data_IF_396431970878
#
_entry.id   IF_396431970878
#
_cell.length_a   1.000
_cell.length_b   1.000
_cell.length_c   1.000
_cell.angle_alpha   90.00
_cell.angle_beta   90.00
_cell.angle_gamma   90.00
#
_symmetry.space_group_name_H-M   'P 1'
#
loop_
_entity.id
_entity.type
_entity.pdbx_description
1 polymer ?
#
# COMPACT_ATOMS: atom_id res chain seq x y z
N UNK A 1 15.77 8.03 -12.04
CA UNK A 1 14.58 7.85 -10.93
C UNK A 1 14.99 6.67 -10.09
N UNK A 2 14.72 7.34 -8.89
CA UNK A 2 15.47 6.24 -7.38
C UNK A 2 14.06 5.07 -7.46
N UNK A 3 13.99 4.00 -6.37
CA UNK A 3 12.90 2.92 -6.45
C UNK A 3 12.52 3.37 -5.50
N UNK A 4 13.34 4.02 -4.20
CA UNK A 4 12.67 4.56 -3.33
C UNK A 4 11.60 5.89 -3.54
N UNK A 5 11.89 6.65 -4.58
CA UNK A 5 10.76 7.66 -4.90
C UNK A 5 9.47 6.84 -5.88
N UNK A 6 9.78 5.84 -6.58
CA UNK A 6 9.10 4.86 -6.91
C UNK A 6 7.77 4.07 -6.11
N UNK A 7 8.56 3.28 -5.17
CA UNK A 7 7.81 3.71 -3.88
C UNK A 7 6.79 4.16 -3.19
N UNK A 8 7.25 5.24 -3.11
CA UNK A 8 6.80 6.05 -2.49
C UNK A 8 5.35 6.73 -3.37
N UNK A 9 5.83 6.95 -4.70
CA UNK A 9 4.92 6.98 -5.64
C UNK A 9 3.41 6.30 -5.51
N UNK A 10 4.05 4.99 -5.51
CA UNK A 10 2.70 3.86 -5.17
C UNK A 10 1.82 4.02 -4.44
N UNK A 11 2.05 4.58 -2.97
CA UNK A 11 1.65 4.52 -1.86
C UNK A 11 0.74 5.93 -2.02
N UNK A 12 1.19 7.24 -2.88
CA UNK A 12 0.68 8.54 -2.76
C UNK A 12 -0.33 8.46 -3.17
N UNK A 13 -0.72 7.82 -4.64
CA UNK A 13 -1.62 7.48 -4.89
C UNK A 13 -3.11 8.31 -3.81
N UNK A 14 -4.28 8.56 -3.92
CA UNK A 14 -5.13 8.65 -3.10
C UNK A 14 -6.04 7.71 -2.78
N UNK A 15 -6.12 6.91 -3.84
CA UNK A 15 -6.86 5.57 -3.84
C UNK A 15 -5.87 4.42 -3.19
N UNK A 16 -4.96 4.30 -3.46
CA UNK A 16 -4.19 3.39 -2.85
C UNK A 16 -3.47 3.52 -1.40
N UNK A 17 -3.44 4.82 -1.31
CA UNK A 17 -3.22 5.48 0.10
C UNK A 17 -4.44 4.85 1.28
N UNK A 18 -5.34 5.08 0.80
CA UNK A 18 -7.27 4.37 1.14
C UNK A 18 -6.91 3.16 1.38
N UNK A 19 -6.25 2.59 0.59
CA UNK A 19 -6.29 1.30 0.47
C UNK A 19 -5.48 0.67 1.44
N UNK A 20 -4.36 1.29 1.92
CA UNK A 20 -3.04 0.76 2.39
C UNK A 20 -4.04 1.08 3.95
N UNK A 21 -4.54 2.43 4.59
CA UNK A 21 -4.86 2.69 5.57
C UNK A 21 -6.13 1.53 6.16
N UNK A 22 -6.81 1.04 5.49
CA UNK A 22 -7.64 0.32 5.46
C UNK A 22 -7.25 -1.10 5.75
N UNK A 23 -6.05 -1.56 5.05
CA UNK A 23 -5.41 -2.48 5.33
C UNK A 23 -4.42 -2.40 6.93
N UNK A 24 -4.32 -1.79 6.94
CA UNK A 24 -3.64 -1.12 8.71
C UNK A 24 -4.65 -2.08 9.56
N UNK A 25 -5.89 -1.85 9.29
CA UNK A 25 -6.88 -2.57 10.72
C UNK A 25 -6.53 -4.06 10.68
N UNK A 26 -5.96 -4.40 9.56
CA UNK A 26 -6.24 -6.13 9.40
C UNK A 26 -6.61 -6.96 8.00
N UNK A 27 -6.76 -7.82 7.75
CA UNK A 27 -6.68 -8.82 6.46
C UNK A 27 -8.57 -8.06 6.25
N UNK A 28 -8.75 -8.31 4.85
CA UNK A 28 -9.56 -7.64 4.80
C UNK A 28 -10.12 -8.20 3.22
N UNK A 29 -11.48 -8.24 3.17
CA UNK A 29 -11.55 -8.91 1.74
C UNK A 29 -11.83 -7.72 0.39
N UNK A 30 -12.22 -7.60 -0.64
CA UNK A 30 -12.50 -6.93 -1.48
C UNK A 30 -13.53 -6.10 -1.28
N UNK A 31 -14.39 -7.02 -1.03
CA UNK A 31 -16.09 -6.80 -0.68
C UNK A 31 -15.94 -5.23 0.23
N UNK A 32 -15.18 -5.50 1.46
CA UNK A 32 -15.05 -4.88 2.29
C UNK A 32 -14.26 -3.32 2.59
N UNK A 33 -13.18 -3.34 1.67
CA UNK A 33 -12.32 -2.71 0.83
C UNK A 33 -13.18 -1.66 -0.32
N UNK A 34 -14.05 -1.96 -1.28
CA UNK A 34 -14.91 -1.24 -2.02
C UNK A 34 -15.72 -0.94 -0.87
N UNK A 35 -16.28 -1.17 -0.16
CA UNK A 35 -17.12 -0.32 0.72
C UNK A 35 -16.44 0.83 1.59
N UNK A 36 -15.06 0.97 1.72
CA UNK A 36 -14.48 1.67 2.52
C UNK A 36 -13.88 2.68 1.32
N UNK A 37 -13.29 2.29 0.39
CA UNK A 37 -12.63 3.07 -1.06
C UNK A 37 -13.76 2.80 -2.09
N UNK A 38 -15.25 3.80 -2.10
CA UNK A 38 -16.03 3.40 -2.90
C UNK A 38 -15.49 3.81 -4.33
N UNK A 39 -15.05 3.34 -4.95
CA UNK A 39 -14.77 3.41 -6.44
C UNK A 39 -15.42 2.04 -7.28
N UNK A 40 -15.11 2.33 -8.33
CA UNK A 40 -15.72 1.26 -9.83
C UNK A 40 -14.63 -0.03 -9.10
N UNK A 41 -15.44 -1.14 -9.53
CA UNK A 41 -15.17 -2.55 -9.16
C UNK A 41 -13.35 -2.57 -10.11
N UNK A 42 -13.24 -2.03 -11.22
CA UNK A 42 -12.04 -2.32 -12.03
C UNK A 42 -10.81 -1.21 -12.01
N UNK A 43 -11.36 -0.29 -11.29
CA UNK A 43 -10.43 0.91 -10.81
C UNK A 43 -9.48 0.72 -9.48
N UNK A 44 -10.69 -0.28 -8.76
CA UNK A 44 -10.01 -1.03 -7.54
C UNK A 44 -9.06 -2.12 -7.51
N UNK A 45 -9.54 -2.80 -8.92
CA UNK A 45 -8.49 -3.97 -9.20
C UNK A 45 -7.14 -3.58 -9.93
N UNK A 46 -7.36 -2.22 -10.47
CA UNK A 46 -6.40 -1.74 -10.87
C UNK A 46 -5.18 -1.42 -9.86
N UNK A 47 -5.49 -0.55 -8.57
CA UNK A 47 -5.00 -0.11 -8.00
C UNK A 47 -4.67 -1.30 -6.55
N UNK A 48 -5.31 -2.33 -6.81
CA UNK A 48 -5.35 -3.72 -5.57
C UNK A 48 -3.54 -4.14 -6.50
N UNK A 49 -3.71 -4.55 -7.86
CA UNK A 49 -2.87 -4.99 -8.46
C UNK A 49 -1.15 -4.19 -8.26
N UNK A 50 -1.32 -3.22 -8.59
CA UNK A 50 -0.02 -2.01 -8.16
C UNK A 50 0.44 -1.93 -7.11
N UNK A 51 -0.56 -2.09 -5.86
CA UNK A 51 0.33 -2.01 -4.45
C UNK A 51 0.60 -3.68 -4.31
N UNK A 52 0.48 -4.69 -5.32
CA UNK A 52 0.78 -6.03 -4.81
C UNK A 52 1.97 -6.29 -5.55
N UNK A 53 1.96 -5.60 -6.97
CA UNK A 53 3.58 -5.90 -7.64
C UNK A 53 4.56 -4.75 -7.01
N UNK A 54 4.14 -3.82 -6.55
CA UNK A 54 5.21 -3.56 -5.52
C UNK A 54 5.01 -3.66 -4.43
N UNK A 55 4.71 -4.88 -3.82
CA UNK A 55 4.90 -5.77 -2.79
C UNK A 55 4.59 -5.22 -1.55
N UNK A 56 3.51 -4.53 -1.72
CA UNK A 56 3.15 -3.69 0.19
C UNK A 56 1.84 -4.61 0.33
N UNK A 57 1.44 -5.36 -0.47
CA UNK A 57 0.54 -5.79 0.08
C UNK A 57 0.28 -7.46 -0.49
N UNK A 58 0.02 -8.49 0.39
CA UNK A 58 -0.75 -9.42 -0.65
C UNK A 58 -2.17 -10.00 -0.96
N UNK A 59 -2.19 -11.00 -1.37
CA UNK A 59 -3.87 -11.94 -1.32
C UNK A 59 -3.58 -12.77 -1.38
N UNK A 60 -4.92 -13.51 -1.19
CA UNK A 60 -4.92 -15.30 -0.62
C UNK A 60 -6.50 -15.46 -1.26
N UNK A 61 -6.67 -16.45 -1.91
CA UNK A 61 -7.85 -16.79 -2.30
C UNK A 61 -8.36 -17.93 -1.07
N UNK A 62 -9.74 -17.42 -0.60
CA UNK A 62 -10.58 -18.02 0.43
C UNK A 62 -12.14 -18.55 -0.34
N UNK A 63 -11.79 -19.15 -0.40
CA UNK A 63 -12.89 -20.12 -1.70
C UNK A 63 -13.48 -19.33 -3.19
N UNK A 64 -14.53 -18.46 -2.87
CA UNK A 64 -14.20 -17.78 -3.92
C UNK A 64 -14.25 -16.53 -3.77
N UNK A 65 -13.92 -15.50 -2.64
CA UNK A 65 -13.16 -14.57 -2.14
C UNK A 65 -11.91 -14.10 -1.90
N UNK A 66 -11.17 -12.93 -2.19
CA UNK A 66 -9.85 -12.37 -2.29
C UNK A 66 -9.40 -12.11 -0.61
N UNK A 67 -8.90 -12.58 0.06
CA UNK A 67 -8.39 -11.68 1.37
C UNK A 67 -7.23 -10.65 0.93
N UNK A 68 -7.08 -9.50 1.19
CA UNK A 68 -6.19 -8.59 1.45
C UNK A 68 -5.29 -7.88 2.28
N UNK A 69 -4.12 -8.55 2.22
CA UNK A 69 -3.37 -8.24 3.71
C UNK A 69 -2.51 -7.04 3.53
N UNK A 70 -1.99 -6.04 4.43
CA UNK A 70 -0.62 -5.28 4.28
C UNK A 70 0.34 -6.35 4.38
N UNK A 71 1.50 -6.22 3.72
CA UNK A 71 2.64 -6.81 3.71
C UNK A 71 3.61 -6.46 5.04
N UNK A 72 3.88 -7.63 5.92
CA UNK A 72 4.59 -6.95 7.09
C UNK A 72 5.88 -6.25 7.17
N UNK A 73 6.17 -6.40 6.24
CA UNK A 73 7.39 -5.02 5.99
C UNK A 73 7.08 -3.73 5.10
N UNK A 74 5.61 -3.70 4.95
CA UNK A 74 4.85 -2.65 4.00
C UNK A 74 5.53 -1.21 4.67
N UNK A 75 5.39 -0.64 6.13
CA UNK A 75 5.23 0.15 6.68
C UNK A 75 6.32 0.35 7.05
N UNK A 76 7.60 -0.09 7.14
CA UNK A 76 8.85 0.11 7.50
C UNK A 76 9.79 0.39 6.09
N UNK A 77 8.98 -0.60 4.88
CA UNK A 77 9.62 0.18 3.70
C UNK A 77 9.76 1.68 2.88
N UNK A 78 8.39 1.80 3.00
CA UNK A 78 7.98 2.99 2.64
C UNK A 78 8.45 3.97 4.16
N UNK A 79 8.37 4.07 5.28
CA UNK A 79 9.79 5.11 6.27
C UNK A 79 10.45 5.12 5.33
N UNK A 80 11.82 3.67 5.30
CA UNK A 80 12.57 3.38 4.83
C UNK A 80 12.93 4.03 3.47
N UNK A 81 12.26 4.72 2.83
CA UNK A 81 11.91 5.29 1.41
C UNK A 81 11.99 6.94 1.65
N UNK A 82 11.30 7.32 2.72
CA UNK A 82 11.41 8.89 3.08
C UNK A 82 13.29 9.37 2.70
N UNK A 83 13.12 10.21 2.42
CA UNK A 83 14.10 11.30 2.66
C UNK A 83 14.59 11.41 4.26
N UNK A 84 15.79 11.55 4.38
CA UNK A 84 15.84 11.83 5.75
C UNK A 84 16.84 12.65 6.18
N UNK A 85 16.84 13.65 7.15
CA UNK A 85 16.98 14.38 7.74
C UNK A 85 18.80 14.03 8.11
N UNK A 86 19.71 15.16 7.74
CA UNK A 86 20.55 14.98 8.41
C UNK A 86 20.83 14.97 10.03
N UNK A 87 21.24 14.41 10.51
CA UNK A 87 21.76 14.61 12.15
C UNK A 87 22.16 16.07 12.71
N UNK A 88 21.99 16.26 14.03
CA UNK A 88 22.58 17.73 14.02
C UNK A 88 23.96 18.06 14.51
N UNK A 89 24.31 16.57 14.73
CA UNK A 89 26.15 16.32 14.40
C UNK A 89 26.51 16.77 13.12
N UNK A 90 25.50 16.63 12.27
CA UNK A 90 26.26 15.87 10.81
C UNK A 90 26.31 17.31 9.97
N UNK A 91 25.50 18.19 10.59
CA UNK A 91 25.49 19.29 9.88
C UNK A 91 26.59 20.40 9.88
N UNK A 92 27.19 20.93 8.77
CA UNK A 92 28.33 21.87 8.76
C UNK A 92 28.15 22.89 9.39
#
# INVERSE_FOLDING_TARGET
MSERAALLAVAADPVRFALLEALTAGTTCVCELQEQVPVAANVLSYHLKLLREAGLIGAARRGRWIDYTLAGDALDRLHAALPRAARDGDRP
#
